data_IF_542150479158
#
_entry.id   IF_542150479158
#
_cell.length_a   1.000
_cell.length_b   1.000
_cell.length_c   1.000
_cell.angle_alpha   90.00
_cell.angle_beta   90.00
_cell.angle_gamma   90.00
#
_symmetry.space_group_name_H-M   'P 1'
#
loop_
_entity.id
_entity.type
_entity.pdbx_description
1 polymer ?
#
# COMPACT_ATOMS: atom_id res chain seq x y z
N UNK A 1 9.65 -25.34 7.91
CA UNK A 1 9.45 -24.65 6.51
C UNK A 1 8.37 -23.73 6.65
N UNK A 2 7.04 -24.29 6.89
CA UNK A 2 6.10 -23.25 7.10
C UNK A 2 5.82 -22.23 8.52
N UNK A 3 6.34 -22.66 9.43
CA UNK A 3 6.74 -21.84 10.40
C UNK A 3 8.03 -20.20 10.05
N UNK A 4 8.98 -20.75 9.28
CA UNK A 4 9.61 -19.60 8.77
C UNK A 4 8.98 -18.79 8.01
N UNK A 5 7.77 -19.45 6.70
CA UNK A 5 7.21 -18.37 6.13
C UNK A 5 6.25 -17.92 6.70
N UNK A 6 5.84 -18.65 7.79
CA UNK A 6 4.84 -17.34 8.62
C UNK A 6 5.17 -16.34 9.72
N UNK A 7 6.55 -16.54 9.75
CA UNK A 7 7.23 -15.19 10.01
C UNK A 7 7.64 -14.32 9.08
N UNK A 8 8.42 -14.87 8.13
CA UNK A 8 8.52 -13.76 7.17
C UNK A 8 7.27 -12.99 6.83
N UNK A 9 5.71 -13.59 6.17
CA UNK A 9 4.99 -13.08 5.93
C UNK A 9 4.28 -12.26 7.23
N UNK A 10 4.38 -12.59 8.68
CA UNK A 10 4.40 -11.49 9.50
C UNK A 10 4.93 -10.10 9.41
N UNK A 11 6.15 -10.47 9.31
CA UNK A 11 7.02 -9.31 9.34
C UNK A 11 6.96 -8.44 7.96
N UNK A 12 6.64 -8.91 7.48
CA UNK A 12 6.16 -8.25 5.92
C UNK A 12 5.00 -7.79 5.81
N UNK A 13 3.58 -8.09 6.63
CA UNK A 13 2.83 -7.18 6.92
C UNK A 13 2.95 -6.00 8.11
N UNK A 14 3.70 -6.18 8.91
CA UNK A 14 4.15 -5.35 10.04
C UNK A 14 4.91 -4.54 8.81
N UNK A 15 5.65 -4.44 7.70
CA UNK A 15 5.95 -3.37 6.89
C UNK A 15 5.04 -2.88 6.21
N UNK A 16 4.07 -3.32 5.68
CA UNK A 16 2.90 -3.03 4.82
C UNK A 16 2.20 -2.11 5.61
N UNK A 17 1.75 -2.22 7.08
CA UNK A 17 1.10 -1.19 7.49
C UNK A 17 2.24 -0.26 8.05
N UNK A 18 3.22 0.22 8.35
CA UNK A 18 4.32 1.04 8.04
C UNK A 18 4.00 1.83 7.37
N UNK A 19 4.40 1.30 5.53
CA UNK A 19 4.01 2.09 4.40
C UNK A 19 2.85 2.88 4.02
N UNK A 20 2.08 2.57 4.56
CA UNK A 20 0.28 2.47 4.71
C UNK A 20 0.45 4.21 5.13
N UNK A 21 0.57 3.88 7.00
CA UNK A 21 0.71 5.09 7.66
C UNK A 21 1.60 6.46 7.48
N UNK A 22 2.97 5.85 6.40
CA UNK A 22 4.03 7.00 5.89
C UNK A 22 3.01 7.31 5.06
N UNK A 23 2.47 6.46 3.79
CA UNK A 23 1.75 7.45 2.74
C UNK A 23 0.62 7.80 3.21
N UNK A 24 -0.43 7.65 4.06
CA UNK A 24 -1.59 8.41 4.47
C UNK A 24 -1.03 9.91 4.70
N UNK A 25 -0.13 9.92 6.08
CA UNK A 25 0.67 10.72 6.57
C UNK A 25 1.18 11.94 5.75
N UNK A 26 2.08 11.45 4.99
CA UNK A 26 2.30 12.09 3.51
C UNK A 26 1.00 13.22 2.51
N UNK A 27 -0.28 12.28 2.40
CA UNK A 27 -1.18 13.27 2.09
C UNK A 27 -1.87 14.16 2.64
N UNK A 28 -1.96 14.06 4.28
CA UNK A 28 -2.43 14.18 5.29
C UNK A 28 -1.29 15.80 5.65
N UNK A 29 0.06 15.94 5.48
CA UNK A 29 0.69 17.08 5.72
C UNK A 29 0.81 17.55 4.41
N UNK A 30 0.25 17.36 3.63
CA UNK A 30 0.27 17.92 2.17
C UNK A 30 1.75 18.19 1.74
N UNK A 31 3.12 16.79 1.29
CA UNK A 31 4.12 17.21 1.45
C UNK A 31 4.40 17.40 0.43
N UNK A 32 3.77 17.67 -0.76
CA UNK A 32 3.79 18.07 -2.17
C UNK A 32 4.01 16.42 -3.43
N UNK A 33 3.86 16.91 -4.44
CA UNK A 33 3.77 15.18 -5.34
C UNK A 33 4.48 14.56 -5.45
N UNK A 34 6.11 14.81 -5.63
CA UNK A 34 7.27 14.29 -5.38
C UNK A 34 7.79 13.23 -4.65
N UNK A 35 7.30 13.52 -3.22
CA UNK A 35 7.05 13.02 -1.96
C UNK A 35 6.18 11.94 -1.83
N UNK A 36 4.50 12.37 -2.21
CA UNK A 36 3.22 11.57 -2.31
C UNK A 36 4.14 10.69 -2.94
N UNK A 37 4.45 10.64 -4.32
CA UNK A 37 4.71 9.73 -4.94
C UNK A 37 5.92 8.37 -4.60
N UNK A 38 6.98 9.17 -4.01
CA UNK A 38 7.44 7.97 -3.48
C UNK A 38 7.20 7.04 -2.35
N UNK A 39 6.25 7.82 -1.76
CA UNK A 39 5.76 7.07 -0.55
C UNK A 39 5.11 6.37 -0.94
N UNK A 40 3.92 6.45 -1.71
CA UNK A 40 3.63 5.30 -2.37
C UNK A 40 3.80 4.15 -3.55
N UNK A 41 5.12 4.72 -4.08
CA UNK A 41 5.95 3.40 -4.75
C UNK A 41 6.15 2.60 -3.50
N UNK A 42 6.85 2.77 -2.58
CA UNK A 42 7.43 2.33 -1.02
C UNK A 42 6.08 1.64 -0.88
N UNK A 43 4.58 2.07 -0.79
CA UNK A 43 3.79 1.35 -0.82
C UNK A 43 3.85 0.00 -1.26
N UNK A 44 3.52 0.41 -2.33
CA UNK A 44 3.54 -0.96 -3.69
C UNK A 44 4.19 -1.91 -3.54
N UNK A 45 5.49 -0.85 -3.34
CA UNK A 45 6.95 -1.96 -3.35
C UNK A 45 6.37 -3.41 -1.89
N UNK A 46 6.55 -2.63 -0.73
CA UNK A 46 5.48 -3.32 0.58
C UNK A 46 4.20 -4.03 0.48
N UNK A 47 3.36 -3.79 -0.59
CA UNK A 47 2.40 -4.91 -0.99
C UNK A 47 2.67 -5.55 -1.86
N UNK A 48 3.60 -6.09 -3.02
CA UNK A 48 4.30 -7.06 -3.75
C UNK A 48 4.77 -7.84 -3.05
N UNK A 49 5.47 -7.27 -1.86
CA UNK A 49 6.35 -8.30 -1.26
C UNK A 49 5.24 -8.99 0.00
N UNK A 50 4.40 -8.02 0.91
CA UNK A 50 3.38 -9.18 1.60
C UNK A 50 2.32 -9.92 0.94
N UNK A 51 2.28 -9.68 -0.27
CA UNK A 51 1.20 -10.59 -1.11
C UNK A 51 2.13 -12.07 -1.60
N UNK A 52 2.95 -11.58 -2.39
CA UNK A 52 4.29 -12.79 -2.51
C UNK A 52 4.66 -13.74 -1.40
N UNK A 53 4.69 -13.44 -0.36
CA UNK A 53 5.10 -13.57 0.93
C UNK A 53 3.81 -14.68 1.64
N UNK A 54 2.78 -14.02 1.38
CA UNK A 54 1.45 -14.94 1.79
C UNK A 54 1.18 -15.99 0.98
N UNK A 55 1.37 -15.64 -0.47
CA UNK A 55 0.63 -16.97 -1.30
C UNK A 55 2.04 -17.72 -1.28
N UNK A 56 3.27 -17.68 -0.67
CA UNK A 56 4.38 -18.79 -0.33
C UNK A 56 4.24 -19.06 0.84
N UNK A 57 3.15 -18.63 1.66
CA UNK A 57 2.68 -19.22 3.37
C UNK A 57 1.58 -20.20 2.70
N UNK A 58 0.60 -19.98 2.05
CA UNK A 58 -0.55 -20.85 1.39
C UNK A 58 -0.23 -22.12 0.86
N UNK A 59 0.81 -22.36 0.23
CA UNK A 59 0.99 -23.26 -0.17
C UNK A 59 1.55 -24.66 1.21
N UNK A 60 1.61 -24.07 2.64
CA UNK A 60 1.95 -25.69 2.95
C UNK A 60 0.38 -25.39 3.97
N UNK A 61 -0.72 -24.88 3.58
CA UNK A 61 -2.09 -24.80 4.11
C UNK A 61 -2.79 -25.87 3.65
N UNK A 62 -3.96 -25.74 4.33
CA UNK A 62 -5.15 -26.93 3.19
C UNK A 62 -6.55 -25.70 2.90
N UNK A 63 -7.11 -25.55 1.99
CA UNK A 63 -7.99 -24.56 1.43
C UNK A 63 -8.90 -24.30 3.25
N UNK A 64 -9.50 -24.73 3.57
CA UNK A 64 -10.41 -24.76 4.65
C UNK A 64 -8.90 -23.64 5.65
N UNK A 65 -8.06 -24.04 6.11
CA UNK A 65 -7.29 -23.30 6.90
C UNK A 65 -6.88 -21.91 6.07
N UNK A 66 -6.57 -21.98 4.99
CA UNK A 66 -6.40 -20.28 4.18
C UNK A 66 -8.09 -19.59 4.56
N UNK A 67 -8.69 -20.22 4.07
CA UNK A 67 -10.66 -19.74 4.48
C UNK A 67 -10.43 -18.86 5.63
N UNK A 68 -10.29 -19.60 6.50
CA UNK A 68 -10.61 -19.54 8.50
C UNK A 68 -9.14 -18.48 8.86
N UNK A 69 -7.91 -18.64 8.30
CA UNK A 69 -7.20 -17.85 9.04
C UNK A 69 -6.76 -16.93 8.39
N UNK A 70 -6.49 -16.48 6.77
CA UNK A 70 -5.64 -16.09 6.18
C UNK A 70 -6.93 -15.16 5.41
N UNK A 71 -8.14 -14.52 5.99
CA UNK A 71 -8.73 -13.28 5.58
C UNK A 71 -8.04 -12.11 5.48
N UNK A 72 -7.20 -11.65 6.31
CA UNK A 72 -7.19 -10.38 6.76
C UNK A 72 -5.82 -9.90 5.37
N UNK A 73 -5.57 -10.90 4.45
CA UNK A 73 -4.96 -10.83 3.30
C UNK A 73 -6.06 -9.29 1.86
N UNK A 74 -7.19 -9.81 2.35
CA UNK A 74 -8.13 -9.20 1.62
C UNK A 74 -8.23 -7.66 2.20
N UNK A 75 -8.30 -7.23 3.39
CA UNK A 75 -8.37 -6.23 4.40
C UNK A 75 -6.99 -5.39 3.62
N UNK A 76 -5.71 -5.91 3.37
CA UNK A 76 -4.74 -5.45 3.35
C UNK A 76 -4.78 -4.55 1.50
N UNK A 77 -4.96 -5.38 0.46
CA UNK A 77 -5.49 -5.41 -0.68
C UNK A 77 -6.33 -4.86 -0.99
N UNK A 78 -7.36 -4.14 0.21
CA UNK A 78 -8.65 -3.27 -0.18
C UNK A 78 -7.65 -1.77 0.17
N UNK A 79 -7.08 -1.74 1.57
CA UNK A 79 -6.46 -0.56 2.21
C UNK A 79 -5.15 -0.17 0.82
N UNK A 80 -4.87 -1.32 0.01
CA UNK A 80 -3.64 -0.99 -1.14
C UNK A 80 -4.78 -0.18 -2.07
N UNK A 81 -5.85 -0.81 -2.71
CA UNK A 81 -6.61 -0.44 -3.28
C UNK A 81 -7.41 1.15 -3.63
N UNK A 82 -7.66 1.53 -2.33
CA UNK A 82 -8.17 3.06 -1.69
C UNK A 82 -6.90 3.81 -1.91
N UNK A 83 -5.45 2.93 -1.13
CA UNK A 83 -4.11 3.97 -1.80
C UNK A 83 -4.17 4.60 -2.86
N UNK A 84 -4.36 3.74 -3.80
CA UNK A 84 -4.02 4.15 -5.38
C UNK A 84 -5.13 4.60 -5.93
N UNK A 85 -6.19 4.99 -5.55
CA UNK A 85 -7.42 5.76 -5.38
C UNK A 85 -6.97 7.39 -5.04
N UNK A 86 -6.82 7.11 -3.71
CA UNK A 86 -5.80 9.01 -2.70
C UNK A 86 -4.69 9.27 -3.40
N UNK A 87 -3.92 8.54 -3.84
CA UNK A 87 -2.83 8.61 -4.91
C UNK A 87 -2.70 9.28 -5.78
N UNK A 88 -3.77 8.65 -7.00
CA UNK A 88 -4.15 9.17 -7.99
C UNK A 88 -5.01 10.41 -8.32
N UNK A 89 -6.19 10.67 -7.06
CA UNK A 89 -6.80 11.86 -6.73
C UNK A 89 -5.53 13.00 -6.39
N UNK A 90 -4.92 12.70 -5.40
CA UNK A 90 -4.15 13.53 -5.06
C UNK A 90 -2.62 14.43 -5.66
N UNK A 91 -2.53 13.56 -7.06
CA UNK A 91 -1.77 14.11 -8.11
C UNK A 91 -2.50 15.06 -9.21
N UNK A 92 -3.59 14.21 -9.42
CA UNK A 92 -4.56 15.35 -9.97
C UNK A 92 -4.83 16.51 -9.82
N UNK A 93 -5.06 16.25 -8.59
CA UNK A 93 -5.46 17.81 -7.96
C UNK A 93 -4.46 18.69 -7.74
N UNK A 94 -3.10 18.23 -7.44
CA UNK A 94 -2.19 19.11 -7.25
C UNK A 94 -1.89 19.47 -9.01
N UNK A 95 -1.44 18.86 -9.64
CA UNK A 95 -1.35 18.40 -11.15
C UNK A 95 -2.13 19.76 -11.54
N UNK A 96 -3.36 20.04 -11.96
CA UNK A 96 -3.78 21.07 -11.67
C UNK A 96 -3.90 22.65 -11.20
N UNK A 97 -3.60 22.63 -9.67
CA UNK A 97 -3.80 23.48 -9.14
C UNK A 97 -1.83 24.41 -9.59
N UNK A 98 -0.83 23.47 -10.27
CA UNK A 98 0.36 23.97 -10.84
C UNK A 98 -0.16 24.58 -12.20
N UNK A 99 -1.15 23.86 -12.75
CA UNK A 99 -1.46 24.24 -14.39
C UNK A 99 -1.87 26.04 -14.24
N UNK A 100 -3.00 25.98 -13.02
CA UNK A 100 -3.85 26.93 -12.53
C UNK A 100 -3.04 28.18 -12.43
N UNK A 101 -1.71 27.78 -11.48
CA UNK A 101 -0.58 28.91 -11.05
C UNK A 101 0.37 29.48 -12.28
N UNK A 102 0.54 28.66 -13.53
CA UNK A 102 1.52 29.09 -14.45
C UNK A 102 0.39 29.40 -15.14
N UNK A 103 -1.14 28.85 -15.80
CA UNK A 103 -1.63 29.70 -16.76
C UNK A 103 -2.28 31.19 -16.64
N UNK A 104 -1.83 32.19 -15.03
CA UNK A 104 -2.04 32.92 -14.36
C UNK A 104 -3.51 33.46 -14.86
N UNK A 105 -4.16 33.06 -13.82
CA UNK A 105 -5.49 34.19 -13.68
C UNK A 105 -4.99 35.15 -12.82
N UNK A 106 -5.14 36.01 -14.24
CA UNK A 106 -5.56 37.62 -14.09
C UNK A 106 -6.64 37.48 -13.70
#
# INVERSE_FOLDING_TARGET
MAEEAKKVRTSAKSRFTRKWNEFVKAINDNKGIDFVKATFAQLRDAWSMVEGKHDLYTLFLTEEEVEQNEPWINELQELYSEGAVIHARYIEEHSQTERKRIEGLS
#
